data_IF_893911120656
#
_entry.id   IF_893911120656
#
_cell.length_a   1.000
_cell.length_b   1.000
_cell.length_c   1.000
_cell.angle_alpha   90.00
_cell.angle_beta   90.00
_cell.angle_gamma   90.00
#
_symmetry.space_group_name_H-M   'P 1'
#
loop_
_entity.id
_entity.type
_entity.pdbx_description
1 polymer ?
#
# COMPACT_ATOMS: atom_id res chain seq x y z
N UNK A 1 43.83 -40.33 17.70
CA UNK A 1 42.87 -39.26 18.36
C UNK A 1 42.57 -38.55 17.19
N UNK A 2 41.04 -38.63 16.56
CA UNK A 2 40.17 -38.14 15.85
C UNK A 2 39.80 -36.85 15.63
N UNK A 3 40.29 -35.91 14.68
CA UNK A 3 40.06 -34.55 14.45
C UNK A 3 38.80 -34.84 13.59
N UNK A 4 37.20 -34.95 14.04
CA UNK A 4 36.47 -34.45 12.85
C UNK A 4 36.64 -33.37 13.03
N UNK A 5 36.60 -32.74 12.12
CA UNK A 5 36.68 -31.35 10.88
C UNK A 5 34.87 -30.95 11.34
N UNK A 6 34.01 -30.16 12.19
CA UNK A 6 33.18 -29.86 11.65
C UNK A 6 33.15 -29.36 10.20
N UNK A 7 32.53 -29.85 9.20
CA UNK A 7 32.34 -29.10 7.79
C UNK A 7 30.89 -28.07 8.31
N UNK A 8 31.42 -26.78 8.39
CA UNK A 8 30.27 -25.67 8.25
C UNK A 8 29.44 -26.39 7.06
N UNK A 9 27.92 -26.93 7.01
CA UNK A 9 27.76 -27.00 6.15
C UNK A 9 27.04 -25.47 5.46
N UNK A 10 27.92 -25.47 4.04
CA UNK A 10 27.41 -23.88 3.18
C UNK A 10 26.22 -24.71 2.70
N UNK A 11 25.46 -23.95 3.35
CA UNK A 11 24.10 -23.76 2.55
C UNK A 11 24.11 -23.89 0.99
N UNK A 12 23.14 -24.53 0.34
CA UNK A 12 23.74 -24.63 -1.33
C UNK A 12 23.40 -23.12 -1.76
N UNK A 13 24.23 -22.68 -2.37
CA UNK A 13 23.63 -21.03 -2.77
C UNK A 13 22.39 -21.23 -3.84
N UNK A 14 21.90 -22.10 -4.56
CA UNK A 14 19.95 -22.04 -4.60
C UNK A 14 19.21 -21.94 -3.58
N UNK A 15 19.72 -22.95 -2.52
CA UNK A 15 18.49 -22.88 -1.24
C UNK A 15 18.54 -21.56 -0.92
N UNK A 16 19.77 -20.82 -0.77
CA UNK A 16 19.66 -19.30 -0.10
C UNK A 16 19.05 -18.26 -0.81
N UNK A 17 18.98 -18.51 -2.19
CA UNK A 17 18.16 -17.91 -3.51
C UNK A 17 16.73 -17.61 -2.74
N UNK A 18 16.64 -18.93 -2.75
CA UNK A 18 15.03 -19.57 -2.46
C UNK A 18 14.59 -18.96 -1.23
N UNK A 19 15.13 -18.65 -0.05
CA UNK A 19 14.84 -17.90 1.19
C UNK A 19 15.05 -16.65 1.03
N UNK A 20 15.50 -16.42 0.43
CA UNK A 20 15.75 -14.98 0.47
C UNK A 20 14.35 -13.99 -0.51
N UNK A 21 14.20 -14.49 -1.81
CA UNK A 21 13.08 -14.69 -2.53
C UNK A 21 11.75 -14.92 -1.84
N UNK A 22 11.47 -15.83 -0.94
CA UNK A 22 10.61 -15.85 0.14
C UNK A 22 10.53 -14.99 1.11
N UNK A 23 11.50 -14.53 1.90
CA UNK A 23 11.51 -13.45 2.25
C UNK A 23 11.25 -11.82 1.88
N UNK A 24 11.68 -11.62 0.66
CA UNK A 24 11.09 -10.63 -0.25
C UNK A 24 9.22 -10.87 -0.23
N UNK A 25 8.94 -12.00 -0.41
CA UNK A 25 7.56 -11.99 -0.41
C UNK A 25 6.88 -11.64 0.92
N UNK A 26 7.45 -12.32 1.76
CA UNK A 26 6.87 -11.55 3.26
C UNK A 26 6.95 -10.36 3.55
N UNK A 27 8.00 -9.69 3.47
CA UNK A 27 8.64 -8.42 3.64
C UNK A 27 6.97 -7.77 2.46
N UNK A 28 6.77 -7.92 0.85
CA UNK A 28 6.20 -7.34 0.47
C UNK A 28 4.71 -7.17 1.12
N UNK A 29 3.90 -8.59 1.52
CA UNK A 29 2.59 -9.26 2.10
C UNK A 29 2.37 -8.02 3.47
N UNK A 30 3.55 -7.62 4.57
CA UNK A 30 3.77 -7.25 5.54
C UNK A 30 3.99 -5.09 5.24
N UNK A 31 4.35 -5.29 3.73
CA UNK A 31 4.14 -3.52 3.24
C UNK A 31 2.57 -2.93 3.26
N UNK A 32 2.26 -4.68 2.06
CA UNK A 32 0.96 -4.40 1.66
C UNK A 32 -0.22 -4.01 3.04
N UNK A 33 -0.58 -4.86 3.55
CA UNK A 33 -1.17 -4.75 4.98
C UNK A 33 -1.02 -3.35 5.55
N UNK A 34 0.54 -2.84 5.87
CA UNK A 34 0.82 -1.63 6.96
C UNK A 34 0.16 -0.26 5.40
N UNK A 35 0.17 -0.42 4.30
CA UNK A 35 0.08 0.57 3.64
C UNK A 35 -1.61 0.64 3.52
N UNK A 36 -2.13 0.14 3.61
CA UNK A 36 -3.85 -0.07 3.34
C UNK A 36 -4.30 -0.06 4.90
N UNK A 37 -3.48 -0.25 5.81
CA UNK A 37 -4.04 0.38 7.56
C UNK A 37 -4.00 1.94 7.45
N UNK A 38 -2.68 2.51 6.94
CA UNK A 38 -2.48 3.82 6.82
C UNK A 38 -3.51 4.25 5.98
N UNK A 39 -3.82 3.99 4.89
CA UNK A 39 -4.79 4.31 3.49
C UNK A 39 -5.77 4.28 4.61
N UNK A 40 -6.41 3.64 5.32
CA UNK A 40 -7.81 3.31 5.92
C UNK A 40 -8.03 4.15 7.09
N UNK A 41 -6.97 4.66 7.93
CA UNK A 41 -6.79 5.66 8.53
C UNK A 41 -6.51 7.33 8.10
N UNK A 42 -6.06 7.47 6.88
CA UNK A 42 -6.42 8.30 6.39
C UNK A 42 -7.85 8.74 5.83
N UNK A 43 -8.35 7.54 4.92
CA UNK A 43 -9.49 7.64 4.32
C UNK A 43 -10.61 8.33 5.66
N UNK A 44 -10.77 7.42 6.73
CA UNK A 44 -11.71 7.42 8.08
C UNK A 44 -11.77 9.00 8.22
N UNK A 45 -10.40 10.09 8.38
CA UNK A 45 -9.72 11.07 8.63
C UNK A 45 -10.42 12.27 8.25
N UNK A 46 -10.55 11.91 6.82
CA UNK A 46 -10.71 12.75 5.67
C UNK A 46 -11.91 13.03 5.44
N UNK A 47 -12.80 11.74 5.89
CA UNK A 47 -14.21 11.84 6.26
C UNK A 47 -14.93 12.53 7.22
N UNK A 48 -13.88 12.22 8.81
CA UNK A 48 -14.39 13.07 9.91
C UNK A 48 -14.06 14.84 9.32
N UNK A 49 -13.23 15.25 8.85
CA UNK A 49 -12.91 16.63 8.43
C UNK A 49 -13.51 17.37 7.42
N UNK A 50 -13.83 16.67 6.49
CA UNK A 50 -14.98 16.61 5.37
C UNK A 50 -16.47 17.63 6.58
N UNK A 51 -17.13 16.07 7.21
CA UNK A 51 -18.42 16.34 8.10
C UNK A 51 -18.23 17.68 9.14
N UNK A 52 -16.83 18.17 9.39
CA UNK A 52 -16.73 18.96 10.32
C UNK A 52 -16.80 20.68 9.09
N UNK A 53 -15.88 20.79 8.07
CA UNK A 53 -16.10 21.47 7.04
C UNK A 53 -16.95 21.69 6.59
N UNK A 54 -18.20 20.80 6.68
CA UNK A 54 -19.75 21.02 6.32
C UNK A 54 -20.53 21.49 7.22
N UNK A 55 -20.29 21.43 8.40
CA UNK A 55 -21.17 22.19 9.47
C UNK A 55 -21.53 23.38 9.50
N UNK A 56 -20.86 24.07 8.73
CA UNK A 56 -21.80 25.95 8.68
C UNK A 56 -22.85 26.08 7.48
N UNK A 57 -22.45 24.42 6.72
CA UNK A 57 -23.51 24.91 5.73
C UNK A 57 -24.75 23.97 5.24
N UNK A 58 -25.97 24.70 5.83
CA UNK A 58 -26.98 23.89 5.77
C UNK A 58 -27.34 23.00 4.27
N UNK A 59 -26.99 23.84 3.53
CA UNK A 59 -26.90 23.55 2.08
C UNK A 59 -26.54 22.12 1.83
N UNK A 60 -25.65 21.61 2.54
CA UNK A 60 -25.07 20.13 2.39
C UNK A 60 -25.09 19.16 3.68
N UNK A 61 -26.72 19.72 4.03
CA UNK A 61 -26.79 18.57 5.26
C UNK A 61 -27.28 17.30 4.26
N UNK A 62 -27.50 16.57 3.79
CA UNK A 62 -27.64 15.51 2.86
C UNK A 62 -26.52 14.67 2.48
N UNK A 63 -25.21 15.71 2.08
CA UNK A 63 -24.29 15.46 1.98
C UNK A 63 -23.60 14.80 2.98
N UNK A 64 -23.52 15.67 4.14
CA UNK A 64 -22.76 15.33 5.30
C UNK A 64 -23.44 13.86 6.41
N UNK A 65 -24.81 13.90 5.95
CA UNK A 65 -25.21 12.34 6.29
C UNK A 65 -24.50 11.65 5.89
N UNK A 66 -24.82 11.49 4.88
CA UNK A 66 -24.32 10.24 3.36
C UNK A 66 -22.46 10.03 3.58
N UNK A 67 -22.01 11.21 4.26
CA UNK A 67 -20.87 11.02 4.93
C UNK A 67 -20.53 10.45 6.08
N UNK A 68 -21.32 10.76 6.42
CA UNK A 68 -21.36 10.56 8.50
C UNK A 68 -21.99 8.87 8.25
N UNK A 69 -23.14 8.19 7.27
CA UNK A 69 -23.06 7.16 7.46
C UNK A 69 -22.16 6.59 6.70
N UNK A 70 -21.13 6.36 5.67
CA UNK A 70 -19.97 6.05 5.27
C UNK A 70 -18.89 6.21 6.57
N UNK A 71 -18.83 6.65 7.39
CA UNK A 71 -17.43 6.50 8.47
C UNK A 71 -18.53 5.96 9.37
N UNK A 72 -19.51 5.45 9.92
CA UNK A 72 -20.05 4.64 10.60
C UNK A 72 -20.08 3.22 9.96
N UNK A 73 -20.39 2.97 8.76
CA UNK A 73 -19.89 1.61 8.16
C UNK A 73 -18.08 1.10 8.25
N UNK A 74 -17.72 2.41 8.17
CA UNK A 74 -15.94 2.19 8.04
C UNK A 74 -15.58 1.47 9.21
N UNK A 75 -16.42 1.90 10.79
CA UNK A 75 -15.97 1.71 12.32
C UNK A 75 -15.77 0.29 12.20
N UNK A 76 -16.25 -0.57 11.66
CA UNK A 76 -16.01 -2.26 11.19
C UNK A 76 -15.06 -2.23 10.68
N UNK A 77 -14.70 -1.74 10.12
CA UNK A 77 -13.12 -1.78 9.10
C UNK A 77 -12.22 -1.93 10.41
N UNK A 78 -11.51 -2.52 10.67
CA UNK A 78 -10.49 -2.85 11.15
C UNK A 78 -9.45 -3.34 11.21
N UNK A 79 -8.00 -3.31 12.24
CA UNK A 79 -6.70 -4.00 11.45
C UNK A 79 -6.84 -5.34 11.17
N UNK A 80 -8.01 -6.14 11.54
CA UNK A 80 -8.03 -7.63 11.56
C UNK A 80 -8.72 -7.99 10.33
N UNK A 81 -9.22 -6.96 9.87
CA UNK A 81 -9.91 -6.70 8.59
C UNK A 81 -9.73 -7.30 7.14
N UNK A 82 -9.80 -8.37 6.36
CA UNK A 82 -9.54 -8.73 5.29
C UNK A 82 -8.52 -7.46 4.50
N UNK A 83 -8.09 -7.63 3.70
CA UNK A 83 -7.29 -6.96 2.53
C UNK A 83 -8.86 -6.67 1.77
N UNK A 84 -8.98 -7.27 1.06
CA UNK A 84 -10.45 -6.66 0.43
C UNK A 84 -11.30 -6.06 0.71
N UNK A 85 -11.59 -6.31 1.92
CA UNK A 85 -12.59 -5.87 2.60
C UNK A 85 -11.81 -3.92 3.21
N UNK A 86 -10.70 -4.04 3.62
CA UNK A 86 -9.75 -2.58 3.02
C UNK A 86 -9.95 -1.79 2.22
N UNK A 87 -9.61 -2.75 0.79
CA UNK A 87 -9.78 -2.11 -0.13
C UNK A 87 -11.48 -1.65 -0.58
N UNK A 88 -12.05 -2.35 -0.86
CA UNK A 88 -13.54 -2.37 -1.22
C UNK A 88 -13.61 -1.11 0.07
N UNK A 89 -13.68 -0.69 0.91
CA UNK A 89 -14.14 0.28 1.80
C UNK A 89 -13.54 1.39 1.64
N UNK A 90 -12.31 1.90 0.78
CA UNK A 90 -11.03 2.35 0.19
C UNK A 90 -11.60 3.42 -0.87
N UNK A 91 -12.20 2.76 -1.94
CA UNK A 91 -12.54 2.34 -3.27
C UNK A 91 -14.22 2.86 -3.06
N UNK A 92 -14.84 2.28 -2.50
CA UNK A 92 -16.40 2.47 -2.42
C UNK A 92 -17.25 3.93 -2.06
N UNK A 93 -15.50 4.60 -1.51
CA UNK A 93 -15.93 6.23 -1.14
C UNK A 93 -16.06 7.03 -2.57
N UNK A 94 -15.98 7.03 -3.45
CA UNK A 94 -16.08 7.51 -4.48
C UNK A 94 -17.06 6.90 -5.78
N UNK A 95 -17.30 5.53 -5.47
CA UNK A 95 -18.57 5.54 -5.72
C UNK A 95 -19.89 5.73 -5.45
N UNK A 96 -19.41 6.03 -4.34
CA UNK A 96 -20.88 6.12 -4.01
C UNK A 96 -21.40 7.44 -2.89
N UNK A 97 -20.28 8.44 -2.89
CA UNK A 97 -19.92 9.11 -2.23
C UNK A 97 -20.20 10.51 -3.55
N UNK A 98 -21.63 10.57 -3.68
CA UNK A 98 -21.75 11.81 -4.60
C UNK A 98 -21.09 12.60 -4.34
N UNK A 99 -20.15 13.33 -5.48
CA UNK A 99 -19.54 14.90 -5.05
C UNK A 99 -20.18 16.14 -5.84
N UNK A 100 -21.08 16.75 -4.37
CA UNK A 100 -22.00 17.51 -4.47
C UNK A 100 -20.65 18.94 -5.04
N UNK A 101 -21.94 19.64 -6.30
CA UNK A 101 -21.05 20.56 -6.70
C UNK A 101 -20.97 22.09 -5.51
N UNK A 102 -19.35 22.09 -5.23
CA UNK A 102 -19.29 23.17 -4.31
C UNK A 102 -19.56 24.40 -4.87
N UNK A 103 -20.24 25.29 -4.04
CA UNK A 103 -20.82 26.38 -4.85
C UNK A 103 -20.76 27.69 -3.33
N UNK A 104 -21.20 28.92 -4.21
CA UNK A 104 -20.58 29.93 -2.98
C UNK A 104 -18.94 30.36 -3.22
N UNK A 105 -18.29 31.24 -1.88
CA UNK A 105 -16.96 32.29 -1.82
C UNK A 105 -16.31 31.76 -2.36
N UNK A 106 -14.96 31.98 -2.84
CA UNK A 106 -13.83 31.58 -2.74
C UNK A 106 -13.27 30.75 -1.44
N UNK A 107 -13.77 31.83 -0.26
CA UNK A 107 -12.95 31.46 1.22
C UNK A 107 -14.23 29.96 1.30
N UNK A 108 -15.09 30.11 1.11
CA UNK A 108 -15.55 28.54 1.28
C UNK A 108 -15.45 27.40 0.28
N UNK A 109 -15.46 27.69 -1.07
CA UNK A 109 -14.89 26.38 -1.60
C UNK A 109 -13.17 26.40 -1.40
N UNK A 110 -12.50 26.92 -0.55
CA UNK A 110 -11.68 26.78 0.09
C UNK A 110 -11.39 25.99 1.69
N UNK A 111 -12.02 26.09 2.58
CA UNK A 111 -12.91 25.40 3.57
C UNK A 111 -13.33 24.15 3.12
N UNK A 112 -13.73 23.95 2.19
CA UNK A 112 -14.82 22.57 1.73
C UNK A 112 -13.83 21.80 1.04
N UNK A 113 -12.50 22.27 0.39
CA UNK A 113 -11.23 21.22 -0.21
C UNK A 113 -10.18 21.33 0.61
N UNK A 114 -9.85 21.90 1.99
CA UNK A 114 -9.07 21.66 2.44
C UNK A 114 -8.52 20.36 3.11
N UNK A 115 -9.69 19.82 3.42
CA UNK A 115 -9.51 18.06 3.72
C UNK A 115 -8.68 17.20 2.78
N UNK A 116 -9.61 17.26 1.46
CA UNK A 116 -8.98 16.55 0.30
C UNK A 116 -7.84 17.01 -0.37
N UNK A 117 -7.60 18.11 -0.34
CA UNK A 117 -5.83 19.07 -0.19
C UNK A 117 -4.67 17.62 0.70
N UNK A 118 -5.28 18.13 1.85
CA UNK A 118 -4.62 17.04 2.92
C UNK A 118 -4.52 15.84 2.45
N UNK A 119 -6.19 15.03 2.73
CA UNK A 119 -5.57 13.67 2.42
C UNK A 119 -4.90 13.20 0.90
N UNK A 120 -4.99 13.76 0.31
CA UNK A 120 -4.12 14.12 -1.31
C UNK A 120 -2.55 13.89 -0.88
N UNK A 121 -2.44 15.16 0.12
CA UNK A 121 -0.80 15.36 0.49
C UNK A 121 -0.43 13.88 1.33
N UNK A 122 -0.74 13.56 2.17
CA UNK A 122 -0.81 12.36 3.27
C UNK A 122 -0.88 11.13 2.64
N UNK A 123 -1.14 11.19 1.76
CA UNK A 123 -1.41 10.06 0.50
C UNK A 123 0.06 9.73 0.05
N UNK A 124 0.27 10.54 -0.67
CA UNK A 124 1.54 10.94 -1.43
C UNK A 124 2.79 10.55 -0.48
N UNK A 125 3.23 11.27 0.16
CA UNK A 125 4.07 11.57 0.77
C UNK A 125 4.26 10.45 2.36
N UNK A 126 2.97 10.23 3.17
CA UNK A 126 3.04 9.10 4.13
C UNK A 126 2.98 7.76 3.82
N UNK A 127 1.93 7.88 2.75
CA UNK A 127 1.55 5.94 2.16
C UNK A 127 2.02 5.63 1.34
N UNK A 128 2.16 6.33 0.18
CA UNK A 128 2.69 5.39 -1.17
C UNK A 128 4.24 5.93 -1.56
N UNK A 129 4.83 7.47 -0.91
CA UNK A 129 6.30 6.85 -0.81
C UNK A 129 6.74 6.46 0.27
N UNK A 130 6.63 6.23 1.12
CA UNK A 130 7.00 4.82 2.63
C UNK A 130 6.77 3.76 2.07
N UNK A 131 5.76 3.22 1.29
CA UNK A 131 5.57 1.90 0.92
C UNK A 131 6.47 1.65 -0.61
N UNK A 132 6.61 2.95 -1.45
CA UNK A 132 8.08 2.51 -2.71
C UNK A 132 9.10 2.08 -1.84
N UNK A 133 9.32 3.42 -0.88
CA UNK A 133 10.89 3.53 -0.48
C UNK A 133 11.43 1.91 0.28
N UNK A 134 10.43 1.37 0.56
CA UNK A 134 10.50 -0.22 1.77
C UNK A 134 10.50 -0.94 0.76
N UNK A 135 9.75 -1.07 -0.33
CA UNK A 135 9.84 -2.18 -1.66
C UNK A 135 10.52 -1.85 -2.28
N UNK A 136 11.41 -0.90 -2.67
CA UNK A 136 12.74 -0.59 -3.46
C UNK A 136 13.60 -1.23 -2.75
N UNK A 137 14.17 -0.66 -1.29
CA UNK A 137 15.06 -1.23 -0.72
C UNK A 137 14.92 -2.58 -0.33
N UNK A 138 14.03 -3.18 -0.39
CA UNK A 138 14.01 -4.83 -0.13
C UNK A 138 13.90 -5.61 -1.42
N UNK A 139 13.61 -5.02 -2.03
CA UNK A 139 13.88 -5.27 -3.71
C UNK A 139 16.01 -5.25 -3.76
N UNK A 140 16.29 -4.10 -3.58
CA UNK A 140 17.58 -4.35 -3.96
C UNK A 140 18.33 -5.00 -2.87
N UNK A 141 18.09 -5.32 -1.59
CA UNK A 141 18.48 -6.45 -0.85
C UNK A 141 18.25 -7.70 -1.07
N UNK A 142 17.68 -8.27 -1.54
CA UNK A 142 16.93 -9.54 -2.46
C UNK A 142 18.09 -9.71 -3.70
N UNK A 143 18.05 -8.33 -4.40
CA UNK A 143 18.84 -9.01 -5.74
C UNK A 143 20.26 -8.61 -5.71
N UNK A 144 20.88 -7.99 -4.53
CA UNK A 144 22.23 -8.23 -4.03
C UNK A 144 22.41 -9.89 -3.38
N UNK A 145 21.89 -10.59 -3.08
CA UNK A 145 22.27 -11.77 -2.88
C UNK A 145 21.97 -12.64 -4.21
N UNK A 146 21.04 -12.50 -4.70
CA UNK A 146 20.50 -13.37 -5.90
C UNK A 146 21.78 -13.07 -6.38
N UNK A 147 22.40 -12.08 -7.50
CA UNK A 147 23.32 -11.40 -7.98
C UNK A 147 24.96 -11.75 -7.49
N UNK A 148 25.21 -12.07 -6.29
CA UNK A 148 26.40 -12.69 -5.40
C UNK A 148 26.38 -13.88 -5.76
N UNK A 149 25.65 -14.59 -6.70
CA UNK A 149 25.72 -16.15 -7.04
C UNK A 149 24.86 -16.57 -7.69
N UNK A 150 24.65 -15.19 -9.08
CA UNK A 150 24.30 -15.98 -10.55
C UNK A 150 24.23 -14.63 -11.34
N UNK A 151 24.82 -14.40 -12.06
CA UNK A 151 25.28 -13.17 -13.33
C UNK A 151 23.43 -12.90 -13.69
N UNK A 152 22.36 -13.51 -13.97
CA UNK A 152 21.06 -13.65 -14.83
C UNK A 152 20.29 -13.07 -13.67
N UNK A 153 19.77 -11.98 -13.53
CA UNK A 153 18.37 -11.50 -13.09
C UNK A 153 17.29 -12.24 -14.11
N UNK A 154 16.85 -13.42 -14.60
CA UNK A 154 15.95 -13.39 -15.30
C UNK A 154 14.11 -14.23 -14.55
N UNK A 155 13.68 -13.41 -15.27
CA UNK A 155 12.00 -13.81 -14.27
C UNK A 155 11.29 -12.74 -14.35
N UNK A 156 9.65 -12.80 -14.06
CA UNK A 156 8.42 -11.83 -14.06
C UNK A 156 9.18 -11.20 -13.16
N UNK A 157 9.22 -11.75 -11.81
CA UNK A 157 9.79 -11.17 -10.54
C UNK A 157 10.66 -9.66 -11.19
N UNK A 158 11.70 -9.92 -11.31
CA UNK A 158 12.42 -8.99 -11.45
C UNK A 158 12.18 -7.80 -12.63
N UNK A 159 11.46 -8.43 -14.29
CA UNK A 159 11.04 -7.43 -14.85
C UNK A 159 10.35 -6.33 -14.44
N UNK A 160 9.15 -6.81 -13.17
CA UNK A 160 8.28 -6.28 -13.12
C UNK A 160 8.85 -5.25 -11.72
N UNK A 161 10.12 -5.20 -11.14
CA UNK A 161 10.78 -4.82 -10.55
C UNK A 161 11.54 -3.85 -11.06
N UNK A 162 12.08 -3.92 -11.99
CA UNK A 162 12.69 -2.78 -13.30
C UNK A 162 11.74 -2.01 -13.54
N UNK A 163 10.59 -2.64 -13.91
CA UNK A 163 9.62 -1.56 -14.31
C UNK A 163 9.09 -0.72 -13.15
N UNK A 164 8.88 -1.30 -12.00
CA UNK A 164 8.38 -0.40 -11.14
C UNK A 164 9.13 0.53 -10.70
N UNK A 165 10.57 0.54 -10.84
CA UNK A 165 11.63 1.46 -10.04
C UNK A 165 11.56 2.47 -11.30
N UNK A 166 11.61 2.39 -12.66
CA UNK A 166 11.36 2.84 -14.02
C UNK A 166 10.20 3.89 -13.81
N UNK A 167 9.17 3.34 -13.38
CA UNK A 167 7.67 4.65 -13.58
C UNK A 167 7.95 5.16 -12.45
N UNK A 168 8.82 4.56 -11.16
CA UNK A 168 8.68 5.57 -9.96
C UNK A 168 7.01 5.57 -9.62
N UNK A 169 6.55 6.11 -8.29
CA UNK A 169 5.27 6.59 -7.59
C UNK A 169 3.89 6.65 -9.20
N UNK A 170 3.14 5.91 -9.37
CA UNK A 170 2.40 6.04 -10.50
C UNK A 170 1.01 5.14 -9.89
N UNK A 171 0.41 5.32 -11.20
CA UNK A 171 -0.42 4.01 -11.01
C UNK A 171 -0.19 2.68 -10.54
N UNK A 172 0.77 2.08 -11.14
CA UNK A 172 1.20 0.71 -10.84
C UNK A 172 1.45 0.36 -8.62
N UNK A 173 1.70 1.43 -8.32
CA UNK A 173 2.02 1.84 -6.40
C UNK A 173 0.55 1.26 -6.33
N UNK A 174 -0.34 1.17 -6.64
CA UNK A 174 -1.77 1.15 -5.76
C UNK A 174 -2.15 -0.83 -5.93
N UNK A 175 -1.58 -1.23 -6.80
CA UNK A 175 -1.45 -2.98 -7.05
C UNK A 175 -0.22 -3.51 -7.43
N UNK A 176 1.10 -3.12 -6.79
CA UNK A 176 2.30 -3.66 -7.61
C UNK A 176 2.84 -4.54 -6.17
N UNK A 177 2.31 -4.44 -5.01
CA UNK A 177 2.18 -5.81 -4.23
C UNK A 177 1.48 -6.74 -4.49
N UNK A 178 0.14 -6.65 -4.51
CA UNK A 178 -0.58 -7.79 -5.27
C UNK A 178 -0.32 -7.98 -6.29
N UNK A 179 0.28 -7.69 -7.24
CA UNK A 179 1.45 -8.20 -8.71
C UNK A 179 2.43 -8.80 -8.43
N UNK A 180 3.35 -8.66 -7.24
CA UNK A 180 4.26 -9.45 -6.85
C UNK A 180 4.34 -10.67 -5.97
N UNK A 181 3.31 -10.57 -5.52
CA UNK A 181 2.66 -11.65 -4.22
C UNK A 181 1.87 -12.66 -5.35
N UNK A 182 1.87 -12.45 -6.64
CA UNK A 182 0.56 -13.36 -7.57
C UNK A 182 1.71 -14.14 -7.79
N UNK A 183 3.64 -13.95 -7.84
CA UNK A 183 4.69 -14.59 -8.20
C UNK A 183 4.80 -15.46 -7.30
N UNK A 184 4.43 -15.73 -6.10
CA UNK A 184 5.41 -16.46 -5.45
C UNK A 184 4.93 -18.01 -5.34
N UNK A 185 3.71 -18.57 -5.79
CA UNK A 185 3.63 -19.99 -6.26
C UNK A 185 4.82 -20.50 -7.38
N UNK A 186 5.50 -19.44 -8.17
CA UNK A 186 6.84 -19.77 -9.16
C UNK A 186 7.66 -20.45 -8.44
N UNK A 187 7.96 -19.44 -7.33
CA UNK A 187 9.44 -19.57 -6.87
C UNK A 187 8.76 -20.74 -5.44
N UNK A 188 8.01 -21.19 -5.11
CA UNK A 188 7.23 -22.18 -4.41
C UNK A 188 7.78 -21.94 -2.91
N UNK A 189 7.46 -20.37 -3.15
CA UNK A 189 7.36 -19.65 -1.64
C UNK A 189 5.68 -19.93 -0.63
N UNK A 190 6.17 -20.49 0.70
CA UNK A 190 4.26 -20.99 1.22
C UNK A 190 4.12 -19.20 1.67
#
# INVERSE_FOLDING_TARGET
>A
SWFKSKAFARTNPAERKKVDICEFFQHVQTFQDDQWEDSLILMKRLLEEMITALLPYPEYADYKESMQAYLDRGKTIIKSSSLKEKMAYFEGFNEHGGQPMLTGSPAKKQELTRPLNNFQSNMIFNVLTEFHNKLIKAADDMERVVRLSDNSLEGDLFKLLEQYRSEGLGSLTQNIASRILALKDQYQCA
#
